data_IF_387481087198
#
_entry.id   IF_387481087198
#
_cell.length_a   1.000
_cell.length_b   1.000
_cell.length_c   1.000
_cell.angle_alpha   90.00
_cell.angle_beta   90.00
_cell.angle_gamma   90.00
#
_symmetry.space_group_name_H-M   'P 1'
#
loop_
_entity.id
_entity.type
_entity.pdbx_description
1 polymer ?
#
# COMPACT_ATOMS: atom_id res chain seq x y z
N UNK A 1 3.56 -1.23 16.37
CA UNK A 1 3.64 -2.39 17.62
C UNK A 1 4.68 -1.84 17.40
N UNK A 2 5.42 -2.09 18.84
CA UNK A 2 6.62 -2.03 19.50
C UNK A 2 7.59 -3.34 19.49
N UNK A 3 8.87 -3.37 18.92
CA UNK A 3 9.56 -4.35 18.29
C UNK A 3 9.16 -5.00 17.01
N UNK A 4 8.27 -4.88 16.11
CA UNK A 4 8.33 -4.80 15.06
C UNK A 4 9.34 -4.53 13.98
N UNK A 5 10.34 -4.92 12.97
CA UNK A 5 10.69 -4.63 12.32
C UNK A 5 11.03 -3.37 11.89
N UNK A 6 9.82 -2.43 11.55
CA UNK A 6 9.44 -0.90 11.12
C UNK A 6 9.30 -0.46 11.99
N UNK A 7 9.10 -0.33 13.17
CA UNK A 7 8.72 0.27 14.43
C UNK A 7 6.98 0.68 14.75
N UNK A 8 6.47 -0.25 13.59
CA UNK A 8 4.90 0.75 13.14
C UNK A 8 5.01 1.77 12.53
N UNK A 9 5.87 2.39 11.52
CA UNK A 9 5.77 3.73 10.99
C UNK A 9 4.78 2.96 9.89
N UNK A 10 4.16 2.30 9.63
CA UNK A 10 3.19 2.00 8.34
C UNK A 10 3.99 1.99 6.59
N UNK A 11 3.57 1.88 6.12
CA UNK A 11 3.55 1.07 4.66
C UNK A 11 4.23 2.67 3.65
N UNK A 12 3.33 3.42 4.14
CA UNK A 12 4.13 4.94 3.45
C UNK A 12 4.98 5.35 3.90
N UNK A 13 5.76 5.41 4.90
CA UNK A 13 6.99 5.52 5.37
C UNK A 13 8.02 4.47 4.95
N UNK A 14 7.65 3.30 5.07
CA UNK A 14 8.70 2.12 3.82
C UNK A 14 8.59 3.18 2.59
N UNK A 15 7.85 3.38 2.22
CA UNK A 15 7.77 4.00 0.55
C UNK A 15 8.04 5.00 0.54
N UNK A 16 8.74 5.86 1.67
CA UNK A 16 8.74 7.56 1.61
C UNK A 16 9.99 7.88 0.48
N UNK A 17 11.08 7.10 0.16
CA UNK A 17 11.92 7.83 -0.67
C UNK A 17 11.48 7.61 -2.42
N UNK A 18 10.30 6.67 -2.40
CA UNK A 18 9.46 6.33 -3.48
C UNK A 18 8.38 7.43 -3.71
N UNK A 19 7.82 7.76 -2.90
CA UNK A 19 7.03 9.07 -2.75
C UNK A 19 7.27 10.00 -3.41
N UNK A 20 8.57 10.44 -2.42
CA UNK A 20 9.28 11.74 -2.61
C UNK A 20 10.49 11.96 -4.52
N UNK A 21 10.56 10.76 -4.49
CA UNK A 21 11.09 10.98 -6.22
C UNK A 21 9.41 11.01 -7.12
N UNK A 22 8.44 10.63 -6.85
CA UNK A 22 7.26 11.04 -7.64
C UNK A 22 7.09 12.55 -7.71
N UNK A 23 6.84 12.63 -5.87
CA UNK A 23 6.19 14.25 -5.65
C UNK A 23 7.52 15.73 -6.14
N UNK A 24 8.63 14.55 -6.22
CA UNK A 24 9.93 15.83 -6.80
C UNK A 24 9.46 16.22 -8.31
N UNK A 25 8.82 15.17 -8.93
CA UNK A 25 8.01 15.86 -10.38
C UNK A 25 6.53 16.38 -10.22
N UNK A 26 6.35 16.74 -8.94
CA UNK A 26 5.25 17.51 -9.12
C UNK A 26 3.38 16.65 -9.22
N UNK A 27 3.97 15.22 -9.10
CA UNK A 27 2.37 14.14 -8.87
C UNK A 27 2.10 14.06 -7.47
N UNK A 28 0.56 14.11 -7.17
CA UNK A 28 0.49 14.25 -6.02
C UNK A 28 -0.26 12.29 -5.79
N UNK A 29 -0.32 11.79 -4.38
CA UNK A 29 -0.06 10.77 -4.33
C UNK A 29 -1.91 10.31 -3.50
N UNK A 30 -2.45 9.12 -4.26
CA UNK A 30 -3.44 8.43 -4.43
C UNK A 30 -3.26 7.10 -3.20
N UNK A 31 -4.13 6.64 -2.26
CA UNK A 31 -4.03 5.65 -1.25
C UNK A 31 -3.90 4.65 -1.52
N UNK A 32 -2.29 4.01 -1.23
CA UNK A 32 -1.46 3.17 -1.14
C UNK A 32 -2.39 1.66 -0.92
N UNK A 33 -2.48 0.74 -2.22
CA UNK A 33 -2.79 -0.50 -1.83
C UNK A 33 -1.82 -1.37 -1.86
N UNK A 34 -1.90 -2.79 -1.01
CA UNK A 34 -1.17 -3.52 -0.74
C UNK A 34 -1.76 -4.97 -0.44
N UNK A 35 -1.15 -5.90 -0.48
CA UNK A 35 -1.61 -7.62 0.02
C UNK A 35 -0.33 -7.80 0.60
N UNK A 36 -0.66 -8.28 1.77
CA UNK A 36 0.35 -8.76 2.56
C UNK A 36 0.59 -10.43 2.99
N UNK A 37 1.50 -11.28 2.95
CA UNK A 37 1.57 -12.41 3.58
C UNK A 37 1.26 -13.56 2.44
N UNK A 38 1.33 -12.92 1.06
CA UNK A 38 1.18 -13.78 -0.48
C UNK A 38 1.68 -14.22 -0.66
N UNK A 39 2.50 -15.22 -0.15
CA UNK A 39 3.09 -16.92 -0.30
C UNK A 39 2.97 -17.89 0.98
N UNK A 40 3.23 -17.50 2.07
CA UNK A 40 2.60 -18.01 3.14
C UNK A 40 0.91 -18.16 3.22
N UNK A 41 0.55 -17.70 2.74
CA UNK A 41 -0.81 -17.35 3.11
C UNK A 41 -1.90 -17.09 1.99
N UNK A 42 -1.82 -18.01 0.55
CA UNK A 42 -2.34 -16.76 -0.36
C UNK A 42 -3.73 -16.53 -0.13
N UNK A 43 -4.42 -15.64 -0.81
CA UNK A 43 -5.84 -15.26 -0.42
C UNK A 43 -5.93 -14.72 -1.82
N UNK A 44 -6.14 -15.30 -2.95
CA UNK A 44 -6.57 -14.36 -4.04
C UNK A 44 -7.53 -13.64 -4.39
N UNK A 45 -8.37 -14.94 -4.24
CA UNK A 45 -9.91 -14.03 -4.88
C UNK A 45 -10.12 -12.49 -3.99
N UNK A 46 -10.23 -13.02 -2.25
CA UNK A 46 -9.66 -11.73 -1.53
C UNK A 46 -9.40 -10.39 -2.08
N UNK A 47 -7.72 -10.59 -2.57
CA UNK A 47 -7.45 -9.73 -2.95
C UNK A 47 -8.05 -9.09 -4.29
N UNK A 48 -7.91 -9.89 -5.14
CA UNK A 48 -9.17 -9.07 -6.33
C UNK A 48 -10.43 -8.19 -5.40
N UNK A 49 -11.23 -9.00 -4.83
CA UNK A 49 -12.13 -8.19 -4.45
C UNK A 49 -12.09 -6.59 -3.73
N UNK A 50 -10.90 -6.86 -2.73
CA UNK A 50 -9.88 -5.86 -2.31
C UNK A 50 -10.07 -4.64 -3.27
N UNK A 51 -9.24 -5.26 -3.98
CA UNK A 51 -8.39 -4.35 -5.18
C UNK A 51 -9.54 -3.47 -5.72
N UNK A 52 -10.83 -3.95 -6.27
CA UNK A 52 -11.70 -4.03 -7.07
C UNK A 52 -12.67 -2.31 -6.01
N UNK A 53 -12.89 -2.99 -4.91
CA UNK A 53 -13.02 -2.32 -4.31
C UNK A 53 -12.62 -1.17 -3.88
N UNK A 54 -11.21 -0.73 -3.53
CA UNK A 54 -10.07 0.12 -3.71
C UNK A 54 -10.12 0.91 -4.93
N UNK A 55 -9.67 0.55 -5.83
CA UNK A 55 -10.32 1.05 -7.45
C UNK A 55 -11.65 1.81 -7.20
N UNK A 56 -12.63 1.12 -6.83
CA UNK A 56 -13.91 2.27 -6.99
C UNK A 56 -13.67 3.20 -6.10
N UNK A 57 -13.37 3.12 -4.99
CA UNK A 57 -13.31 4.54 -4.25
C UNK A 57 -12.04 5.47 -4.29
N UNK A 58 -11.45 5.01 -5.15
CA UNK A 58 -10.36 5.91 -5.68
C UNK A 58 -10.53 6.23 -6.86
N UNK A 59 -11.67 5.75 -7.78
CA UNK A 59 -11.80 6.60 -8.97
C UNK A 59 -13.25 6.54 -9.43
N UNK A 60 -13.80 5.70 -8.80
CA UNK A 60 -15.28 5.64 -8.87
C UNK A 60 -15.77 6.86 -8.57
#
# INVERSE_FOLDING_TARGET
REGDFFEGKGVDVLYMHFHKANEFLGMTRLPTFLCNDVVKNPQVEKYLADYQAHLEKVFG
#
